data_IF_364756581589
#
_entry.id   IF_364756581589
#
_cell.length_a   1.000
_cell.length_b   1.000
_cell.length_c   1.000
_cell.angle_alpha   90.00
_cell.angle_beta   90.00
_cell.angle_gamma   90.00
#
_symmetry.space_group_name_H-M   'P 1'
#
loop_
_entity.id
_entity.type
_entity.pdbx_description
1 polymer ?
#
# COMPACT_ATOMS: atom_id res chain seq x y z
N UNK A 1 -16.55 -10.77 12.62
CA UNK A 1 -17.38 -10.74 11.59
C UNK A 1 -16.71 -11.17 10.15
N UNK A 2 -16.16 -11.99 9.70
CA UNK A 2 -15.21 -11.45 8.53
C UNK A 2 -15.98 -11.17 7.25
N UNK A 3 -15.60 -10.14 6.99
CA UNK A 3 -16.06 -9.17 5.68
C UNK A 3 -15.83 -10.22 4.80
N UNK A 4 -17.14 -10.31 4.19
CA UNK A 4 -17.26 -11.43 2.64
C UNK A 4 -16.85 -10.64 1.66
N UNK A 5 -15.60 -9.95 1.71
CA UNK A 5 -14.94 -9.54 0.40
C UNK A 5 -14.19 -10.56 -0.51
N UNK A 6 -14.33 -10.54 -2.01
CA UNK A 6 -13.85 -11.45 -2.82
C UNK A 6 -12.54 -10.53 -3.30
N UNK A 7 -10.98 -10.82 -3.09
CA UNK A 7 -10.28 -10.32 -3.88
C UNK A 7 -9.68 -11.16 -5.27
N UNK A 8 -9.82 -10.75 -6.44
CA UNK A 8 -9.83 -11.13 -7.36
C UNK A 8 -8.41 -10.61 -8.20
N UNK A 9 -7.26 -11.83 -8.46
CA UNK A 9 -6.29 -10.94 -9.45
C UNK A 9 -6.99 -11.25 -10.92
N UNK A 10 -6.60 -9.84 -11.33
CA UNK A 10 -7.20 -9.67 -12.59
C UNK A 10 -5.84 -10.17 -13.93
N UNK A 11 -4.92 -9.72 -13.61
CA UNK A 11 -3.44 -9.83 -14.34
C UNK A 11 -2.57 -10.10 -13.97
N UNK A 12 -1.45 -10.75 -14.47
CA UNK A 12 -0.18 -10.96 -14.31
C UNK A 12 0.38 -10.68 -15.38
N UNK A 13 2.24 -10.30 -15.26
CA UNK A 13 2.98 -9.96 -16.27
C UNK A 13 4.72 -9.92 -15.67
N UNK A 14 4.97 -10.19 -16.63
CA UNK A 14 6.84 -9.73 -15.89
C UNK A 14 7.42 -8.29 -16.26
N UNK A 15 7.96 -8.05 -14.76
CA UNK A 15 8.28 -6.65 -14.86
C UNK A 15 9.58 -6.30 -14.50
N UNK A 16 10.06 -6.28 -15.44
CA UNK A 16 11.82 -6.00 -15.48
C UNK A 16 11.91 -4.21 -14.94
N UNK A 17 12.75 -4.50 -13.86
CA UNK A 17 13.15 -2.97 -12.90
C UNK A 17 14.41 -2.70 -12.77
N UNK A 18 14.82 -1.61 -12.55
CA UNK A 18 15.85 -1.46 -12.14
C UNK A 18 16.84 -2.12 -10.96
N UNK A 19 15.97 -3.22 -9.96
CA UNK A 19 16.17 -3.36 -8.59
C UNK A 19 16.30 -4.85 -9.06
N UNK A 20 15.97 -5.43 -10.70
CA UNK A 20 15.23 -6.97 -10.86
C UNK A 20 14.45 -7.10 -11.41
N UNK A 21 14.15 -8.47 -11.64
CA UNK A 21 13.33 -9.04 -12.10
C UNK A 21 11.93 -9.26 -11.53
N UNK A 22 10.92 -8.57 -11.44
CA UNK A 22 10.06 -9.09 -10.92
C UNK A 22 8.72 -9.90 -11.55
N UNK A 23 7.63 -10.58 -11.22
CA UNK A 23 6.28 -10.53 -11.86
C UNK A 23 5.26 -9.52 -10.96
N UNK A 24 4.88 -9.06 -11.74
CA UNK A 24 3.40 -7.53 -11.55
C UNK A 24 2.34 -8.44 -11.60
N UNK A 25 1.43 -8.32 -10.06
CA UNK A 25 0.58 -8.84 -10.12
C UNK A 25 -0.84 -7.60 -10.14
N UNK A 26 -1.71 -7.53 -10.71
CA UNK A 26 -2.67 -7.11 -10.66
C UNK A 26 -4.27 -7.46 -9.80
N UNK A 27 -4.62 -6.93 -8.76
CA UNK A 27 -5.78 -7.18 -8.21
C UNK A 27 -7.23 -5.96 -7.79
N UNK A 28 -7.74 -6.41 -7.67
CA UNK A 28 -9.14 -5.99 -7.28
C UNK A 28 -9.98 -6.40 -6.32
N UNK A 29 -10.79 -5.75 -5.77
CA UNK A 29 -11.47 -6.37 -4.35
C UNK A 29 -12.67 -5.10 -4.00
N UNK A 30 -13.79 -5.43 -3.21
CA UNK A 30 -14.61 -4.70 -2.62
C UNK A 30 -14.84 -5.85 -1.39
N UNK A 31 -15.07 -4.75 -0.10
CA UNK A 31 -14.83 -5.25 0.88
C UNK A 31 -16.05 -4.53 2.02
N UNK A 32 -17.07 -5.43 2.47
CA UNK A 32 -18.30 -5.70 3.63
C UNK A 32 -19.66 -5.75 2.90
N UNK A 33 -20.18 -5.08 3.54
CA UNK A 33 -21.88 -5.12 2.90
C UNK A 33 -22.59 -3.64 2.43
N UNK A 34 -23.10 -4.03 1.22
CA UNK A 34 -23.86 -3.08 -0.29
C UNK A 34 -23.50 -2.86 -1.08
N UNK A 35 -24.48 -2.57 -2.46
CA UNK A 35 -24.17 -2.08 -3.66
C UNK A 35 -23.93 -0.97 -4.19
N UNK A 36 -22.82 -0.15 -3.36
CA UNK A 36 -22.44 0.90 -3.70
C UNK A 36 -21.30 1.76 -3.32
N UNK A 37 -20.27 0.93 -3.25
CA UNK A 37 -18.86 0.60 -2.64
C UNK A 37 -17.63 0.57 -3.63
N UNK A 38 -16.73 1.42 -3.05
CA UNK A 38 -15.60 1.73 -4.10
C UNK A 38 -14.89 0.29 -4.11
N UNK A 39 -14.54 -0.01 -5.43
CA UNK A 39 -13.39 -1.25 -5.78
C UNK A 39 -12.07 -0.31 -5.20
N UNK A 40 -11.73 -1.14 -4.55
CA UNK A 40 -10.02 -1.32 -3.75
C UNK A 40 -9.34 -1.56 -5.11
N UNK A 41 -8.21 -1.22 -5.92
CA UNK A 41 -7.27 -2.03 -6.67
C UNK A 41 -6.13 -1.52 -5.79
N UNK A 42 -5.19 -2.86 -6.16
CA UNK A 42 -3.77 -3.06 -5.68
C UNK A 42 -2.71 -4.03 -6.51
N UNK A 43 -1.15 -3.64 -6.60
CA UNK A 43 -0.43 -4.22 -7.31
C UNK A 43 0.19 -4.79 -6.74
N UNK A 44 1.07 -5.94 -6.88
CA UNK A 44 2.04 -6.43 -5.55
C UNK A 44 3.34 -7.09 -7.14
N UNK A 45 4.31 -6.62 -6.10
CA UNK A 45 5.44 -6.66 -7.32
C UNK A 45 6.02 -8.06 -6.64
N UNK A 46 6.55 -9.37 -6.97
CA UNK A 46 6.67 -10.39 -6.55
C UNK A 46 7.58 -10.89 -7.08
N UNK A 47 9.30 -10.99 -6.22
CA UNK A 47 10.54 -11.24 -6.98
C UNK A 47 11.03 -12.66 -5.76
N UNK A 48 11.18 -13.60 -6.57
CA UNK A 48 12.06 -15.29 -6.20
C UNK A 48 10.86 -16.10 -5.99
N UNK A 49 11.09 -17.15 -5.17
CA UNK A 49 10.46 -17.92 -4.20
C UNK A 49 10.24 -17.33 -3.13
N UNK A 50 8.64 -16.83 -3.14
CA UNK A 50 8.34 -16.82 -1.70
C UNK A 50 7.15 -17.37 -1.14
N UNK A 51 7.52 -18.95 -1.42
CA UNK A 51 6.51 -19.97 -0.57
C UNK A 51 7.70 -21.10 0.14
N UNK A 52 8.74 -21.07 -0.16
CA UNK A 52 9.55 -21.93 0.01
C UNK A 52 10.24 -21.26 1.79
N UNK A 53 9.85 -19.64 2.19
CA UNK A 53 10.41 -19.56 3.13
C UNK A 53 9.60 -18.12 3.12
N UNK A 54 9.58 -17.30 4.66
CA UNK A 54 8.31 -16.38 4.93
C UNK A 54 9.28 -14.99 4.31
N UNK A 55 8.60 -14.54 3.23
CA UNK A 55 9.08 -13.35 2.01
C UNK A 55 9.61 -12.42 3.04
N UNK A 56 10.08 -11.23 2.80
CA UNK A 56 10.27 -10.01 3.06
C UNK A 56 8.90 -9.13 2.32
N UNK A 57 8.15 -8.69 2.81
CA UNK A 57 7.00 -8.05 2.87
C UNK A 57 7.18 -6.52 2.92
N UNK A 58 6.48 -5.51 1.95
CA UNK A 58 6.84 -4.38 2.22
C UNK A 58 4.81 -4.12 1.44
N UNK A 59 4.11 -3.14 2.92
CA UNK A 59 2.33 -2.38 2.18
C UNK A 59 3.03 -1.17 2.13
N UNK A 60 2.60 -0.63 0.88
CA UNK A 60 3.08 0.92 0.74
C UNK A 60 1.45 1.15 0.44
N UNK A 61 1.11 2.37 1.18
CA UNK A 61 0.03 2.86 0.38
C UNK A 61 0.55 4.14 -1.23
N UNK A 62 0.21 4.41 -1.60
CA UNK A 62 0.23 5.31 -2.60
C UNK A 62 0.66 6.59 -2.09
N UNK A 63 1.14 7.37 -2.64
CA UNK A 63 1.84 9.08 -2.66
C UNK A 63 2.62 9.39 -3.78
N UNK A 64 1.76 10.17 -4.52
CA UNK A 64 1.91 10.29 -5.57
C UNK A 64 2.82 11.54 -5.78
N UNK A 65 2.67 12.61 -4.73
CA UNK A 65 4.26 13.39 -4.76
C UNK A 65 5.17 13.30 -4.38
N UNK A 66 5.27 11.87 -3.21
CA UNK A 66 6.56 11.51 -3.41
C UNK A 66 7.23 10.48 -3.96
N UNK A 67 6.09 9.36 -4.48
CA UNK A 67 6.52 8.50 -5.37
C UNK A 67 7.17 8.93 -6.65
N UNK A 68 6.52 9.52 -7.03
CA UNK A 68 6.19 10.11 -8.43
C UNK A 68 7.18 11.61 -9.03
N UNK A 69 6.54 12.85 -8.13
CA UNK A 69 7.49 14.05 -8.10
C UNK A 69 8.63 14.12 -7.13
N UNK A 70 8.77 13.26 -6.13
CA UNK A 70 9.62 13.39 -5.33
C UNK A 70 9.71 14.72 -4.18
N UNK A 71 8.72 14.98 -4.00
CA UNK A 71 8.42 15.87 -2.97
C UNK A 71 9.01 15.34 -1.86
N UNK A 72 9.88 16.04 -1.13
CA UNK A 72 10.45 16.49 0.34
C UNK A 72 9.08 16.73 1.64
N UNK A 73 8.51 16.76 1.27
CA UNK A 73 7.30 16.80 2.41
C UNK A 73 6.81 15.24 3.28
N UNK A 74 7.42 14.56 2.66
CA UNK A 74 7.06 13.00 3.37
C UNK A 74 8.57 12.06 2.93
N UNK A 75 9.11 10.80 2.98
CA UNK A 75 9.65 10.10 2.91
C UNK A 75 9.48 8.97 2.05
N UNK A 76 7.80 8.79 1.63
CA UNK A 76 7.28 7.71 1.12
C UNK A 76 8.00 7.47 -0.10
N UNK A 77 8.84 8.29 -1.00
CA UNK A 77 9.57 7.75 -2.08
C UNK A 77 10.85 6.71 -1.68
N UNK A 78 11.10 7.68 -0.49
CA UNK A 78 12.68 6.65 0.14
C UNK A 78 12.07 5.34 0.52
N UNK A 79 11.14 5.08 1.91
CA UNK A 79 10.42 4.00 2.05
C UNK A 79 10.09 2.78 0.75
N UNK A 80 9.86 3.26 -0.34
CA UNK A 80 9.63 2.35 -1.62
C UNK A 80 10.85 2.36 -2.13
N UNK A 81 11.86 3.09 -2.11
CA UNK A 81 12.87 2.56 -3.22
C UNK A 81 13.57 1.21 -2.42
N UNK A 82 14.31 1.93 -0.99
CA UNK A 82 14.68 0.95 0.31
C UNK A 82 13.96 -0.52 0.23
N UNK A 83 12.27 -0.28 0.30
CA UNK A 83 12.17 -1.83 0.38
C UNK A 83 12.20 -2.42 -1.30
N UNK A 84 11.89 -2.22 -2.47
CA UNK A 84 12.34 -2.75 -3.64
C UNK A 84 13.80 -3.12 -3.19
N UNK A 85 14.61 -2.50 -2.99
CA UNK A 85 16.08 -2.70 -3.29
C UNK A 85 16.69 -3.63 -1.90
N UNK A 86 15.77 -4.06 -0.76
CA UNK A 86 15.77 -4.80 -0.08
C UNK A 86 15.24 -6.15 -0.43
N UNK A 87 14.13 -5.99 -1.28
CA UNK A 87 13.66 -7.53 -1.42
C UNK A 87 14.49 -8.02 -2.79
N UNK A 88 14.89 -6.65 -3.34
CA UNK A 88 16.25 -7.41 -4.67
C UNK A 88 17.47 -8.01 -4.04
N UNK A 89 18.14 -7.78 -3.05
CA UNK A 89 18.96 -7.97 -2.25
C UNK A 89 18.69 -9.49 -1.39
N UNK A 90 17.62 -9.66 -1.05
CA UNK A 90 17.03 -11.05 -0.34
C UNK A 90 17.25 -11.92 -1.32
N UNK A 91 16.99 -11.63 -2.70
CA UNK A 91 16.23 -12.27 -3.78
C UNK A 91 15.15 -13.62 -3.85
N UNK A 92 14.40 -12.91 -2.56
CA UNK A 92 12.37 -13.29 -2.92
C UNK A 92 11.86 -12.67 -1.64
N UNK A 93 10.64 -11.74 -1.74
CA UNK A 93 10.06 -10.74 -1.63
C UNK A 93 8.68 -10.55 -2.40
N UNK A 94 7.99 -9.75 -1.38
CA UNK A 94 6.70 -8.82 -2.18
C UNK A 94 6.67 -7.71 -1.85
N UNK A 95 6.13 -6.68 -2.10
CA UNK A 95 5.68 -5.09 -2.39
C UNK A 95 4.45 -5.26 -3.30
N UNK A 96 3.63 -4.50 -2.32
CA UNK A 96 2.05 -4.34 -2.07
C UNK A 96 1.93 -3.19 -2.70
N UNK A 97 1.69 -2.20 -3.59
CA UNK A 97 1.78 -1.11 -3.70
C UNK A 97 -0.42 -0.80 -4.11
N UNK A 98 -0.85 -0.08 -2.63
CA UNK A 98 -2.27 0.17 -2.39
C UNK A 98 -2.09 1.47 -3.20
N UNK A 99 -3.70 1.49 -3.72
CA UNK A 99 -4.35 2.75 -4.45
C UNK A 99 -4.68 3.66 -3.73
N UNK A 100 -4.72 3.53 -2.55
CA UNK A 100 -4.66 4.47 -1.52
C UNK A 100 -4.15 5.61 -0.85
N UNK A 101 -4.46 6.92 -1.65
CA UNK A 101 -3.28 8.33 -1.24
C UNK A 101 -4.32 8.68 -0.30
N UNK A 102 -3.52 9.48 0.48
CA UNK A 102 -3.72 10.28 1.55
C UNK A 102 -4.20 9.62 2.49
N UNK A 103 -3.82 8.53 3.13
CA UNK A 103 -4.37 7.85 4.33
C UNK A 103 -5.72 7.47 3.28
N UNK A 104 -6.10 7.02 2.64
CA UNK A 104 -7.51 6.74 1.94
C UNK A 104 -8.83 8.34 1.58
N UNK A 105 -8.35 9.30 1.86
CA UNK A 105 -8.99 10.27 1.58
C UNK A 105 -8.72 11.08 0.24
N UNK A 106 -7.54 10.67 -0.11
CA UNK A 106 -7.30 10.80 -1.55
C UNK A 106 -6.36 11.84 -2.04
N UNK A 107 -6.20 12.24 -3.65
CA UNK A 107 -5.36 13.18 -3.27
C UNK A 107 -5.50 14.42 -3.49
N UNK A 108 -6.56 15.04 -4.02
CA UNK A 108 -7.09 16.65 -4.10
C UNK A 108 -7.64 17.31 -2.20
N UNK A 109 -7.99 16.02 -1.36
CA UNK A 109 -8.01 16.52 0.05
C UNK A 109 -6.52 16.47 0.66
N UNK A 110 -5.42 15.48 0.07
CA UNK A 110 -4.50 15.64 0.57
C UNK A 110 -3.58 17.15 0.18
N UNK A 111 -3.72 17.87 -0.88
CA UNK A 111 -3.39 18.73 -1.36
C UNK A 111 -4.15 20.04 -0.90
N UNK A 112 -5.59 20.11 -0.80
CA UNK A 112 -5.79 20.73 0.27
C UNK A 112 -5.34 20.60 2.02
N UNK A 113 -5.34 19.97 2.36
CA UNK A 113 -4.38 19.80 4.06
C UNK A 113 -3.09 20.67 3.86
N UNK A 114 -2.57 20.23 2.58
CA UNK A 114 -0.94 21.23 2.25
C UNK A 114 -1.06 22.56 2.05
N UNK A 115 -2.34 22.89 1.91
CA UNK A 115 -2.89 24.51 1.25
C UNK A 115 -2.83 25.05 2.76
N UNK A 116 -3.63 24.32 3.38
CA UNK A 116 -4.12 24.50 4.97
C UNK A 116 -3.01 25.07 5.49
N UNK A 117 -1.40 23.24 6.07
CA UNK A 117 -0.48 23.93 6.61
C UNK A 117 0.58 25.01 5.90
N UNK A 118 0.40 25.63 4.58
CA UNK A 118 0.98 26.26 3.99
C UNK A 118 0.62 27.86 4.82
N UNK A 119 -0.40 28.07 5.31
CA UNK A 119 -1.33 29.04 5.09
C UNK A 119 -1.07 29.16 7.14
N UNK A 120 0.17 28.05 7.88
CA UNK A 120 0.34 28.05 8.86
C UNK A 120 -0.29 27.31 10.23
N UNK A 121 -1.51 26.68 9.85
CA UNK A 121 -2.27 25.36 10.25
C UNK A 121 -1.04 24.46 11.03
N UNK A 122 -1.95 23.36 11.73
CA UNK A 122 -1.17 22.45 12.18
C UNK A 122 -1.50 21.42 11.37
N UNK A 123 -0.60 20.41 11.64
CA UNK A 123 -1.24 19.48 10.94
C UNK A 123 -3.02 18.31 11.54
N UNK A 124 -2.70 18.68 12.53
CA UNK A 124 -4.48 18.37 13.19
C UNK A 124 -5.51 19.47 13.06
N UNK A 125 -5.41 20.66 13.29
CA UNK A 125 -6.37 21.83 12.49
C UNK A 125 -6.33 21.75 10.95
N UNK A 126 -5.27 21.20 10.58
CA UNK A 126 -6.08 21.03 8.50
C UNK A 126 -6.58 19.99 8.80
N UNK A 127 -6.40 19.02 9.31
CA UNK A 127 -7.80 17.57 9.04
C UNK A 127 -8.30 17.69 9.62
N UNK A 128 -8.95 18.48 10.56
CA UNK A 128 -10.16 18.74 11.87
C UNK A 128 -11.19 19.19 10.23
N UNK A 129 -10.03 20.66 9.93
CA UNK A 129 -10.92 21.38 9.20
C UNK A 129 -11.55 20.80 7.49
N UNK A 130 -10.73 19.59 7.58
CA UNK A 130 -11.34 19.09 6.39
C UNK A 130 -12.36 18.05 6.80
N UNK A 131 -12.56 18.19 7.73
CA UNK A 131 -13.62 16.42 8.47
C UNK A 131 -12.70 14.89 8.22
N UNK A 132 -12.00 14.96 8.33
CA UNK A 132 -11.20 13.50 7.88
C UNK A 132 -10.56 12.89 9.58
N UNK A 133 -10.74 11.53 9.38
CA UNK A 133 -10.56 10.82 10.66
C UNK A 133 -8.76 11.10 10.05
N UNK A 134 -8.33 10.67 11.22
CA UNK A 134 -6.97 10.40 11.22
C UNK A 134 -6.07 9.45 10.38
N UNK A 135 -7.10 8.31 10.41
CA UNK A 135 -6.69 7.02 9.54
C UNK A 135 -7.99 6.75 9.29
N UNK A 136 -8.17 6.18 7.57
CA UNK A 136 -8.92 5.14 7.00
C UNK A 136 -8.79 3.77 6.31
N UNK A 137 -7.27 3.77 6.74
CA UNK A 137 -6.72 2.62 5.96
C UNK A 137 -7.30 1.43 6.29
N UNK A 138 -7.79 0.75 5.74
CA UNK A 138 -8.19 -1.53 5.92
C UNK A 138 -6.90 -1.72 5.25
N UNK A 139 -6.55 -2.58 5.91
CA UNK A 139 -5.42 -3.21 5.51
C UNK A 139 -6.01 -4.88 5.29
N UNK A 140 -7.14 -5.14 5.30
CA UNK A 140 -7.80 -6.50 4.75
C UNK A 140 -7.37 -6.96 3.02
N UNK A 141 -7.36 -5.60 2.08
CA UNK A 141 -6.98 -5.83 1.46
C UNK A 141 -5.29 -6.84 0.75
N UNK A 142 -4.56 -6.15 1.40
CA UNK A 142 -2.74 -6.60 1.32
C UNK A 142 -3.14 -7.92 2.27
N UNK A 143 -3.56 -8.54 2.92
CA UNK A 143 -4.05 -9.69 3.45
C UNK A 143 -4.32 -10.28 2.64
N UNK A 144 -5.56 -10.20 2.65
CA UNK A 144 -6.25 -11.30 0.74
C UNK A 144 -5.43 -11.65 -0.48
N UNK A 145 -4.92 -9.96 -0.57
CA UNK A 145 -4.03 -10.26 -1.77
C UNK A 145 -2.58 -11.66 -1.36
N UNK A 146 -2.07 -11.49 -0.05
CA UNK A 146 -0.82 -12.31 0.21
C UNK A 146 -1.25 -13.84 0.39
N UNK A 147 -2.68 -14.22 0.54
CA UNK A 147 -3.69 -15.82 0.44
C UNK A 147 -4.05 -15.82 -0.79
N UNK A 148 -4.16 -15.16 -1.64
CA UNK A 148 -4.19 -15.23 -3.00
C UNK A 148 -2.84 -15.89 -3.83
N UNK A 149 -1.66 -15.16 -2.91
CA UNK A 149 -0.55 -15.37 -3.76
C UNK A 149 -0.09 -16.84 -2.98
N UNK A 150 -0.79 -17.59 -2.35
CA UNK A 150 -0.13 -19.12 -1.53
C UNK A 150 0.68 -18.37 -0.03
N UNK A 151 1.03 -17.06 0.06
CA UNK A 151 1.83 -16.72 1.75
C UNK A 151 1.47 -16.57 3.03
N UNK A 152 1.60 -17.64 3.35
CA UNK A 152 0.73 -17.40 4.98
C UNK A 152 1.84 -16.75 6.17
N UNK A 153 3.23 -16.81 5.92
CA UNK A 153 3.63 -16.26 6.53
C UNK A 153 4.76 -15.02 6.22
N UNK A 154 4.81 -13.82 6.80
CA UNK A 154 5.79 -13.08 6.63
C UNK A 154 6.78 -12.24 7.27
N UNK A 155 7.87 -11.85 6.67
CA UNK A 155 8.48 -10.65 7.04
C UNK A 155 8.26 -9.45 7.23
N UNK A 156 7.59 -8.63 7.87
CA UNK A 156 6.99 -7.41 7.65
C UNK A 156 7.50 -6.35 7.65
N UNK A 157 8.21 -5.79 6.75
CA UNK A 157 9.11 -4.54 6.49
C UNK A 157 7.81 -3.10 7.06
N UNK A 158 7.71 -2.75 8.33
CA UNK A 158 6.47 -1.54 8.86
C UNK A 158 7.39 -1.12 10.02
N UNK A 159 7.18 0.35 10.01
CA UNK A 159 7.46 1.00 11.32
C UNK A 159 6.04 1.05 11.60
N UNK A 160 5.08 0.66 11.29
CA UNK A 160 3.50 1.14 11.51
C UNK A 160 3.22 -0.43 12.19
N UNK A 161 2.81 -0.05 13.62
CA UNK A 161 2.17 -0.84 14.61
C UNK A 161 0.92 -1.10 14.43
N UNK A 162 -0.04 -0.82 13.50
CA UNK A 162 -1.15 -0.99 13.34
C UNK A 162 -1.12 -2.32 11.94
N UNK A 163 -0.07 -2.27 11.17
CA UNK A 163 0.13 -3.19 10.24
C UNK A 163 0.70 -4.59 10.54
N UNK A 164 1.17 -4.32 11.63
CA UNK A 164 1.79 -5.97 12.46
C UNK A 164 0.74 -6.73 12.80
N UNK A 165 -0.39 -6.02 13.42
CA UNK A 165 -1.70 -6.43 13.85
C UNK A 165 -3.18 -6.41 13.04
N UNK A 166 -3.34 -6.22 11.83
CA UNK A 166 -3.99 -6.90 10.94
C UNK A 166 -3.54 -8.30 10.83
N UNK A 167 -4.32 -9.12 10.83
CA UNK A 167 -4.51 -10.43 10.95
C UNK A 167 -5.36 -11.17 9.87
#
# INVERSE_FOLDING_TARGET
MTSSGSVRQLASADFPTRWGRFRIYGFEATFGNGSDRPKEEAVALVMGDVLSSPPLVRIHSQCLTGDVFGSLRCDCRQQLEMALAMIAEQGAGVLIYEQQEGRGIGLMAKLQAYELQDAGLDTVEANERLGFKADHRDFTLPGEMLKALGVSKVRLLSNNPDKVSAR
#
